data_IF_318858456355
#
_entry.id   IF_318858456355
#
_cell.length_a   1.000
_cell.length_b   1.000
_cell.length_c   1.000
_cell.angle_alpha   90.00
_cell.angle_beta   90.00
_cell.angle_gamma   90.00
#
_symmetry.space_group_name_H-M   'P 1'
#
loop_
_entity.id
_entity.type
_entity.pdbx_description
1 polymer ?
#
# COMPACT_ATOMS: atom_id res chain seq x y z
N UNK A 1 21.93 28.46 -2.37
CA UNK A 1 21.63 26.97 -3.33
C UNK A 1 19.96 27.40 -3.70
N UNK A 2 19.95 27.15 -5.08
CA UNK A 2 18.40 27.81 -5.74
C UNK A 2 17.52 27.10 -5.41
N UNK A 3 16.81 27.28 -4.54
CA UNK A 3 15.11 26.38 -4.45
C UNK A 3 14.20 26.86 -5.35
N UNK A 4 14.40 27.92 -6.33
CA UNK A 4 14.21 27.70 -7.91
C UNK A 4 14.09 26.39 -8.57
N UNK A 5 15.46 26.09 -8.73
CA UNK A 5 16.26 25.12 -9.57
C UNK A 5 15.74 23.54 -8.94
N UNK A 6 15.26 23.35 -7.86
CA UNK A 6 14.91 22.62 -6.98
C UNK A 6 13.51 21.77 -7.44
N UNK A 7 12.38 23.39 -7.49
CA UNK A 7 11.33 23.44 -7.78
C UNK A 7 10.94 23.21 -9.03
N UNK A 8 11.92 23.15 -9.64
CA UNK A 8 11.72 23.09 -11.17
C UNK A 8 12.14 21.35 -11.80
N UNK A 9 12.93 21.25 -11.02
CA UNK A 9 13.22 19.43 -11.15
C UNK A 9 11.88 18.67 -10.64
N UNK A 10 11.30 18.96 -9.89
CA UNK A 10 10.08 18.70 -9.00
C UNK A 10 8.82 18.84 -10.06
N UNK A 11 8.75 19.79 -10.59
CA UNK A 11 7.84 20.03 -11.83
C UNK A 11 8.01 19.12 -12.94
N UNK A 12 9.20 18.92 -13.43
CA UNK A 12 9.81 17.97 -14.38
C UNK A 12 9.08 16.63 -14.26
N UNK A 13 9.56 16.29 -12.96
CA UNK A 13 8.96 15.13 -12.45
C UNK A 13 7.85 14.90 -12.22
N UNK A 14 6.57 15.74 -11.97
CA UNK A 14 5.46 15.70 -11.81
C UNK A 14 4.59 15.56 -13.14
N UNK A 15 5.11 16.27 -13.79
CA UNK A 15 5.06 16.11 -14.96
C UNK A 15 5.19 15.21 -16.08
N UNK A 16 6.07 14.14 -15.60
CA UNK A 16 6.76 13.25 -16.15
C UNK A 16 7.64 13.18 -17.17
N UNK A 17 8.54 14.52 -17.06
CA UNK A 17 9.61 14.40 -17.46
C UNK A 17 11.10 14.45 -17.34
N UNK A 18 10.90 14.10 -15.87
CA UNK A 18 11.99 13.69 -15.50
C UNK A 18 11.43 12.07 -14.91
N UNK A 19 12.48 11.32 -14.87
CA UNK A 19 12.15 9.88 -14.84
C UNK A 19 12.24 9.82 -13.06
N UNK A 20 11.64 8.74 -12.52
CA UNK A 20 11.82 8.56 -11.59
C UNK A 20 13.37 8.13 -10.90
N UNK A 21 13.99 7.17 -11.50
CA UNK A 21 15.34 6.91 -11.17
C UNK A 21 16.27 8.45 -10.91
N UNK A 22 16.20 9.09 -11.77
CA UNK A 22 16.95 10.56 -11.68
C UNK A 22 16.34 11.34 -10.02
N UNK A 23 14.90 11.37 -9.76
CA UNK A 23 14.29 12.24 -8.88
C UNK A 23 14.86 11.44 -7.86
N UNK A 24 14.68 9.90 -7.68
CA UNK A 24 15.26 9.14 -6.24
C UNK A 24 16.73 9.52 -6.07
N UNK A 25 17.44 9.90 -6.86
CA UNK A 25 18.96 10.01 -7.14
C UNK A 25 18.72 11.32 -6.54
N UNK A 26 18.55 11.92 -7.17
CA UNK A 26 18.30 13.24 -6.28
C UNK A 26 18.11 13.58 -4.85
N UNK A 27 17.10 13.42 -4.76
CA UNK A 27 16.68 12.71 -3.26
C UNK A 27 17.54 12.13 -2.31
N UNK A 28 18.14 11.05 -2.95
CA UNK A 28 18.69 10.40 -2.20
C UNK A 28 20.33 11.06 -2.09
N UNK A 29 20.84 11.78 -3.09
CA UNK A 29 22.10 12.00 -2.82
C UNK A 29 22.73 13.77 -2.95
N UNK A 30 21.61 14.50 -3.52
CA UNK A 30 21.83 16.12 -3.14
C UNK A 30 21.69 16.45 -2.23
N UNK A 31 22.97 17.09 -1.20
CA UNK A 31 22.76 17.52 0.10
C UNK A 31 22.18 19.17 0.26
N UNK A 32 21.72 19.84 -1.01
CA UNK A 32 21.17 20.64 -0.86
C UNK A 32 19.56 20.74 -1.36
N UNK A 33 19.24 19.43 -1.88
CA UNK A 33 17.74 19.33 -2.20
C UNK A 33 17.34 18.15 -1.07
N UNK A 34 17.93 17.51 -0.35
CA UNK A 34 17.52 16.99 0.96
C UNK A 34 17.51 18.09 2.18
N UNK A 35 18.26 19.16 1.92
CA UNK A 35 18.00 20.27 3.42
C UNK A 35 16.85 20.88 2.66
N UNK A 36 16.40 21.41 1.37
CA UNK A 36 15.60 22.03 1.10
C UNK A 36 14.21 21.06 1.02
N UNK A 37 14.00 19.37 1.41
CA UNK A 37 13.15 18.92 1.15
C UNK A 37 12.93 18.15 2.81
N UNK A 38 13.31 18.71 3.47
CA UNK A 38 13.72 17.84 5.26
C UNK A 38 12.13 17.88 5.93
N UNK A 39 11.61 19.08 5.64
CA UNK A 39 10.34 19.93 6.57
C UNK A 39 9.33 19.13 5.34
N UNK A 40 9.12 18.71 4.18
CA UNK A 40 7.77 18.61 3.68
C UNK A 40 7.46 17.63 4.14
N UNK A 41 6.01 17.48 4.29
CA UNK A 41 5.20 16.56 4.44
C UNK A 41 3.68 16.54 4.11
N UNK A 42 3.39 14.76 4.25
CA UNK A 42 2.23 14.59 3.55
C UNK A 42 1.80 13.79 4.86
N UNK A 43 0.14 13.12 4.24
CA UNK A 43 -0.55 11.94 5.12
C UNK A 43 -0.35 10.83 4.63
N UNK A 44 0.29 10.70 3.38
CA UNK A 44 1.32 9.65 2.59
C UNK A 44 1.89 8.92 3.38
N UNK A 45 3.00 9.83 4.14
CA UNK A 45 4.14 9.75 5.16
C UNK A 45 3.85 8.99 6.40
N UNK A 46 2.93 8.71 6.84
CA UNK A 46 2.36 8.26 7.95
C UNK A 46 3.03 7.15 8.77
N UNK A 47 3.20 5.91 7.57
CA UNK A 47 3.98 4.84 8.19
C UNK A 47 5.84 4.97 7.79
N UNK A 48 6.28 6.06 7.90
CA UNK A 48 7.46 6.73 7.30
C UNK A 48 7.28 7.59 8.78
N UNK A 49 6.84 7.57 9.64
CA UNK A 49 7.38 8.78 11.11
C UNK A 49 7.35 10.24 10.44
N UNK A 50 6.17 10.72 9.59
CA UNK A 50 6.19 11.79 8.85
C UNK A 50 7.29 12.64 8.33
N UNK A 51 8.08 11.35 7.86
CA UNK A 51 9.15 12.14 7.46
C UNK A 51 9.43 12.14 6.11
N UNK A 52 9.64 12.85 4.99
CA UNK A 52 9.83 12.93 3.51
C UNK A 52 11.17 11.96 3.57
N UNK A 53 12.10 12.63 3.94
CA UNK A 53 13.99 11.81 4.09
C UNK A 53 14.06 10.44 5.10
N UNK A 54 13.15 10.03 5.61
CA UNK A 54 13.29 9.01 6.29
C UNK A 54 12.35 7.91 5.18
N UNK A 55 10.93 8.30 4.76
CA UNK A 55 10.47 7.82 3.59
C UNK A 55 11.32 7.49 2.36
N UNK A 56 12.26 8.51 1.71
CA UNK A 56 13.26 8.32 0.89
C UNK A 56 14.57 7.12 1.00
N UNK A 57 15.24 7.31 1.99
CA UNK A 57 15.81 6.44 2.77
C UNK A 57 15.79 4.84 2.72
N UNK A 58 14.22 4.72 3.40
CA UNK A 58 13.78 3.38 3.75
C UNK A 58 12.96 2.71 3.01
N UNK A 59 12.38 3.52 2.12
CA UNK A 59 11.15 3.03 1.18
C UNK A 59 11.53 2.19 -0.03
N UNK A 60 10.93 1.14 -0.65
CA UNK A 60 11.71 0.57 -1.91
C UNK A 60 10.74 1.16 -2.80
N UNK A 61 11.75 2.34 -3.26
CA UNK A 61 11.05 2.68 -4.93
C UNK A 61 11.10 2.31 -6.29
N UNK A 62 10.88 0.87 -5.99
CA UNK A 62 11.08 0.05 -7.37
C UNK A 62 9.42 -0.51 -7.06
N UNK A 63 8.64 -0.65 -6.09
CA UNK A 63 7.06 -0.54 -5.98
C UNK A 63 6.60 0.86 -6.65
N UNK A 64 5.79 0.77 -7.17
CA UNK A 64 4.59 1.67 -7.85
C UNK A 64 3.43 2.54 -6.68
N UNK A 65 3.29 1.73 -5.43
CA UNK A 65 2.88 3.03 -4.24
C UNK A 65 4.02 3.42 -3.53
N UNK A 66 4.94 3.38 -3.63
CA UNK A 66 6.11 4.24 -3.30
C UNK A 66 6.31 5.02 -3.95
N UNK A 67 6.20 5.22 -5.42
CA UNK A 67 6.54 5.47 -6.61
C UNK A 67 5.34 6.86 -6.70
N UNK A 68 4.17 6.26 -6.40
CA UNK A 68 2.87 7.13 -6.16
C UNK A 68 2.99 8.07 -5.04
N UNK A 69 3.53 8.00 -3.94
CA UNK A 69 3.85 8.51 -2.45
C UNK A 69 5.10 9.63 -3.23
N UNK A 70 5.68 9.15 -3.40
CA UNK A 70 6.86 10.46 -3.99
C UNK A 70 6.37 11.39 -5.03
N UNK A 71 5.18 11.25 -5.71
CA UNK A 71 4.75 11.72 -6.56
C UNK A 71 3.72 12.56 -6.13
N UNK A 72 2.87 12.44 -4.70
CA UNK A 72 2.44 12.92 -4.03
C UNK A 72 2.54 14.02 -3.19
N UNK A 73 3.54 13.34 -2.38
CA UNK A 73 4.56 14.37 -1.43
C UNK A 73 4.75 15.85 -2.61
N UNK A 74 5.73 15.29 -3.32
CA UNK A 74 6.70 16.57 -4.34
C UNK A 74 5.10 17.15 -5.52
N UNK A 75 3.59 16.61 -5.87
CA UNK A 75 3.38 17.39 -6.63
C UNK A 75 2.48 18.49 -5.64
N UNK A 76 1.81 18.02 -4.02
CA UNK A 76 1.63 18.80 -3.14
C UNK A 76 2.75 20.22 -2.57
N UNK A 77 3.91 19.96 -2.86
CA UNK A 77 4.73 20.39 -2.74
C UNK A 77 4.41 22.36 -3.60
N UNK A 78 4.40 21.71 -4.94
CA UNK A 78 4.31 23.14 -5.99
C UNK A 78 2.48 23.40 -5.82
N UNK A 79 1.47 22.81 -5.10
CA UNK A 79 0.54 23.43 -4.74
C UNK A 79 0.27 23.98 -3.68
N UNK A 80 0.99 23.81 -2.99
CA UNK A 80 1.25 24.79 -2.09
C UNK A 80 2.02 26.00 -2.22
N UNK A 81 2.87 25.98 -3.16
CA UNK A 81 3.55 27.27 -3.98
C UNK A 81 3.03 27.92 -4.91
N UNK A 82 1.61 27.35 -5.17
CA UNK A 82 0.66 28.23 -5.98
C UNK A 82 1.74 28.01 -7.28
N UNK A 83 2.26 26.87 -7.80
CA UNK A 83 3.18 26.38 -8.80
C UNK A 83 2.46 25.82 -9.72
N UNK A 84 2.06 26.43 -10.57
CA UNK A 84 1.44 26.16 -12.32
C UNK A 84 2.17 24.41 -13.01
N UNK A 85 1.51 23.34 -12.94
CA UNK A 85 2.02 21.64 -13.75
C UNK A 85 0.69 21.92 -13.99
N UNK A 86 1.26 20.62 -15.67
CA UNK A 86 0.24 19.83 -15.79
C UNK A 86 -0.01 18.79 -14.68
N UNK A 87 -0.63 17.40 -14.85
CA UNK A 87 -0.81 16.78 -13.90
C UNK A 87 -0.89 15.32 -14.59
N UNK A 88 -0.05 14.61 -14.05
CA UNK A 88 0.03 13.22 -14.79
C UNK A 88 -0.71 12.11 -13.64
N UNK A 89 -1.60 11.23 -14.74
CA UNK A 89 -2.35 10.22 -13.73
C UNK A 89 -1.32 8.85 -13.87
N UNK A 90 0.36 8.83 -14.51
CA UNK A 90 0.79 7.90 -14.57
C UNK A 90 0.92 7.14 -13.17
N UNK A 91 1.24 7.65 -12.15
CA UNK A 91 2.01 6.73 -11.37
C UNK A 91 0.57 6.48 -10.53
N UNK A 92 -0.80 7.38 -10.35
CA UNK A 92 -1.82 6.76 -10.20
C UNK A 92 -2.19 5.44 -11.00
N UNK A 93 -2.16 5.57 -12.18
CA UNK A 93 -2.78 3.87 -12.97
C UNK A 93 -1.49 3.14 -12.64
N UNK A 94 -0.33 3.58 -12.73
CA UNK A 94 0.81 2.59 -12.39
C UNK A 94 0.64 1.85 -10.78
N UNK A 95 0.17 2.84 -9.95
CA UNK A 95 -0.43 2.01 -8.93
C UNK A 95 -1.32 1.03 -8.29
N UNK A 96 -2.42 1.33 -9.18
CA UNK A 96 -3.71 1.13 -9.27
C UNK A 96 -3.48 -0.14 -9.77
N UNK A 97 -2.87 -0.45 -10.94
CA UNK A 97 -3.06 -1.73 -11.84
C UNK A 97 -1.71 -2.48 -11.01
N UNK A 98 -0.77 -2.09 -10.13
CA UNK A 98 -0.30 -3.17 -9.38
C UNK A 98 -1.40 -3.38 -7.74
N UNK A 99 -2.24 -2.61 -7.41
CA UNK A 99 -2.51 -2.57 -6.30
C UNK A 99 -4.10 -3.79 -6.77
N UNK A 100 -4.84 -3.92 -8.09
CA UNK A 100 -5.92 -4.13 -8.34
C UNK A 100 -5.55 -6.08 -8.56
N UNK A 101 -4.41 -6.46 -8.12
CA UNK A 101 -4.15 -7.71 -7.69
C UNK A 101 -4.35 -8.19 -5.74
N UNK A 102 -4.67 -6.98 -5.83
CA UNK A 102 -5.22 -7.60 -4.12
C UNK A 102 -6.48 -7.91 -3.85
N UNK A 103 -7.08 -9.01 -3.19
CA UNK A 103 -8.54 -9.35 -3.22
C UNK A 103 -9.16 -8.27 -2.23
N UNK A 104 -10.25 -8.63 -2.56
CA UNK A 104 -11.20 -7.67 -1.63
C UNK A 104 -11.64 -8.24 -0.53
N UNK A 105 -11.40 -9.60 -0.45
CA UNK A 105 -11.57 -10.71 0.94
C UNK A 105 -10.41 -10.06 1.77
N UNK A 106 -9.17 -9.28 1.75
CA UNK A 106 -8.32 -9.46 2.80
C UNK A 106 -8.77 -8.09 4.15
N UNK A 107 -8.47 -8.47 5.10
CA UNK A 107 -8.95 -7.10 5.74
C UNK A 107 -7.90 -5.41 5.78
N UNK A 108 -8.35 -5.08 6.11
CA UNK A 108 -7.75 -3.59 5.75
C UNK A 108 -6.58 -3.70 6.37
N UNK A 109 -5.84 -3.94 7.42
CA UNK A 109 -4.85 -3.88 8.12
C UNK A 109 -3.49 -5.15 7.36
N UNK A 110 -4.51 -6.02 6.44
CA UNK A 110 -3.38 -7.11 5.34
C UNK A 110 -3.17 -6.24 4.75
N UNK A 111 -3.49 -5.23 4.09
CA UNK A 111 -2.94 -5.06 2.75
C UNK A 111 -2.10 -3.70 3.04
N UNK A 112 -1.31 -3.43 3.38
CA UNK A 112 -0.14 -2.31 3.90
C UNK A 112 0.82 -3.96 3.82
N UNK A 113 0.62 -4.59 4.52
CA UNK A 113 0.92 -5.86 4.61
C UNK A 113 1.59 -6.74 4.02
N UNK A 114 0.27 -6.93 2.72
CA UNK A 114 0.66 -7.69 1.86
C UNK A 114 1.37 -7.14 0.80
N UNK A 115 1.18 -5.61 0.20
CA UNK A 115 2.03 -4.65 -0.34
C UNK A 115 3.43 -5.02 -0.05
N UNK A 116 3.89 -4.63 1.32
CA UNK A 116 5.20 -4.38 1.77
C UNK A 116 6.21 -5.98 1.85
N UNK A 117 5.26 -7.31 2.12
CA UNK A 117 5.96 -8.06 2.23
C UNK A 117 5.52 -9.45 1.21
N UNK A 118 4.07 -9.12 0.29
CA UNK A 118 4.53 -10.35 -0.56
C UNK A 118 4.75 -9.18 -1.90
N UNK A 119 4.08 -8.45 -2.31
CA UNK A 119 3.66 -7.90 -3.73
C UNK A 119 5.25 -7.00 -3.87
N UNK A 120 6.23 -6.79 -3.17
CA UNK A 120 7.24 -6.14 -3.27
C UNK A 120 8.61 -7.59 -3.51
N UNK A 121 7.85 -8.47 -3.22
CA UNK A 121 8.66 -9.92 -4.27
C UNK A 121 8.30 -10.45 -5.61
N UNK A 122 7.34 -9.69 -5.79
CA UNK A 122 6.97 -10.07 -7.48
C UNK A 122 8.00 -9.00 -8.54
N UNK A 123 8.14 -9.96 -9.35
CA UNK A 123 8.94 -9.45 -10.77
C UNK A 123 8.15 -7.97 -11.38
N UNK A 124 8.78 -7.18 -11.80
CA UNK A 124 7.68 -6.18 -12.14
C UNK A 124 7.43 -6.81 -13.66
N UNK A 125 8.05 -7.12 -14.41
CA UNK A 125 7.58 -7.50 -15.91
C UNK A 125 6.73 -9.06 -15.81
N UNK A 126 5.91 -9.30 -14.85
CA UNK A 126 4.91 -10.50 -14.04
C UNK A 126 3.74 -9.72 -14.87
N UNK A 127 3.39 -10.59 -15.55
CA UNK A 127 1.92 -9.97 -16.24
C UNK A 127 0.70 -10.03 -14.86
N UNK A 128 -0.03 -9.34 -14.99
CA UNK A 128 -1.42 -9.43 -13.67
C UNK A 128 -1.74 -10.76 -13.77
N UNK A 129 -1.80 -11.14 -14.47
CA UNK A 129 -2.30 -12.63 -14.30
C UNK A 129 -1.64 -13.53 -13.63
N UNK A 130 -0.27 -13.56 -13.85
CA UNK A 130 0.57 -14.16 -13.02
C UNK A 130 0.80 -13.82 -11.52
N UNK A 131 0.80 -12.21 -11.37
CA UNK A 131 0.81 -11.81 -10.22
C UNK A 131 -0.37 -12.17 -9.23
N UNK A 132 -1.64 -12.23 -9.89
CA UNK A 132 -2.60 -12.19 -9.34
C UNK A 132 -2.86 -13.85 -8.62
N UNK A 133 -2.11 -15.09 -9.73
CA UNK A 133 -1.84 -16.30 -9.18
C UNK A 133 -1.13 -16.19 -7.82
N UNK A 134 -0.05 -16.18 -7.84
CA UNK A 134 1.22 -16.49 -7.00
C UNK A 134 0.51 -15.58 -5.53
N UNK A 135 0.19 -14.12 -5.99
CA UNK A 135 -0.47 -13.98 -4.39
C UNK A 135 -1.29 -14.52 -3.90
N UNK A 136 -2.50 -15.12 -4.86
CA UNK A 136 -3.49 -15.90 -4.66
C UNK A 136 -3.06 -16.91 -3.48
N UNK A 137 -2.03 -17.80 -4.31
CA UNK A 137 -1.30 -18.85 -3.79
C UNK A 137 -0.61 -18.44 -2.30
N UNK A 138 -0.09 -17.39 -2.41
CA UNK A 138 0.44 -16.85 -1.04
C UNK A 138 -0.54 -16.81 0.11
N UNK A 139 -1.60 -16.36 -0.14
CA UNK A 139 -2.85 -15.73 0.70
C UNK A 139 -3.08 -16.56 0.95
N UNK A 140 -3.64 -17.92 0.15
CA UNK A 140 -4.02 -18.84 1.13
C UNK A 140 -3.62 -20.24 2.00
N UNK A 141 -2.14 -19.57 1.79
CA UNK A 141 -1.27 -19.91 3.16
C UNK A 141 -1.21 -19.50 4.48
N UNK A 142 -1.35 -18.01 4.09
CA UNK A 142 -1.57 -16.89 5.49
C UNK A 142 -3.06 -16.82 6.39
N UNK A 143 -3.93 -16.81 5.17
CA UNK A 143 -5.08 -16.63 5.40
C UNK A 143 -5.94 -17.85 4.97
N UNK A 144 -6.06 -18.81 6.15
CA UNK A 144 -6.67 -20.35 5.16
C UNK A 144 -8.38 -19.85 5.64
N UNK A 145 -9.00 -20.68 4.27
CA UNK A 145 -10.54 -20.41 4.46
C UNK A 145 -10.52 -22.09 3.95
N UNK A 146 -11.95 -22.61 4.68
CA UNK A 146 -12.04 -23.78 4.17
C UNK A 146 -12.68 -23.92 2.50
N UNK A 147 -14.20 -23.19 2.56
CA UNK A 147 -14.40 -23.53 1.42
C UNK A 147 -14.27 -21.80 0.58
N UNK A 148 -15.47 -21.24 1.47
CA UNK A 148 -15.17 -19.51 0.75
C UNK A 148 -14.22 -18.69 1.26
N UNK A 149 -13.86 -17.26 0.81
CA UNK A 149 -13.24 -16.33 1.63
C UNK A 149 -14.67 -15.44 1.81
N UNK A 150 -14.22 -14.70 3.11
CA UNK A 150 -15.18 -14.04 3.53
C UNK A 150 -15.56 -12.71 3.28
N UNK A 151 -16.91 -12.22 3.30
CA UNK A 151 -17.39 -11.24 2.39
C UNK A 151 -17.83 -9.82 3.60
N UNK A 152 -16.37 -9.24 3.94
CA UNK A 152 -17.00 -8.17 5.22
C UNK A 152 -18.10 -7.14 4.33
N UNK A 153 -18.86 -6.69 5.61
CA UNK A 153 -19.61 -5.57 5.43
C UNK A 153 -19.13 -4.41 5.43
N UNK A 154 -18.37 -3.97 6.69
CA UNK A 154 -17.75 -3.26 7.38
C UNK A 154 -16.26 -2.81 7.09
N UNK A 155 -15.51 -4.16 6.70
CA UNK A 155 -13.66 -4.51 6.22
C UNK A 155 -13.77 -4.42 8.18
N UNK A 156 -13.24 -5.70 8.49
CA UNK A 156 -12.82 -5.93 9.52
C UNK A 156 -11.08 -5.33 9.78
N UNK A 157 -10.60 -4.54 10.71
CA UNK A 157 -9.11 -4.31 10.66
C UNK A 157 -8.59 -5.39 10.90
N UNK A 158 -8.59 -6.84 11.52
CA UNK A 158 -8.12 -7.71 11.82
C UNK A 158 -8.53 -9.28 11.47
N UNK A 159 -8.13 -9.90 11.12
CA UNK A 159 -8.20 -11.38 10.76
C UNK A 159 -7.82 -12.09 12.35
N UNK A 160 -8.56 -13.19 12.91
CA UNK A 160 -8.52 -13.74 14.25
C UNK A 160 -7.68 -14.38 13.77
N UNK A 161 -6.48 -14.76 15.62
CA UNK A 161 -5.55 -15.38 15.73
C UNK A 161 -5.73 -16.25 16.80
N UNK A 162 -4.99 -17.18 16.87
CA UNK A 162 -4.79 -18.36 18.15
C UNK A 162 -3.84 -17.47 18.91
N UNK A 163 -3.74 -18.24 20.39
CA UNK A 163 -2.84 -17.29 21.18
C UNK A 163 -1.16 -17.34 21.00
N UNK A 164 -0.69 -17.66 20.06
CA UNK A 164 0.62 -17.99 19.10
C UNK A 164 0.61 -17.08 18.40
N UNK A 165 -0.42 -16.34 18.02
CA UNK A 165 -0.42 -15.04 17.03
C UNK A 165 -0.64 -15.97 15.31
N UNK A 166 -1.00 -17.06 14.86
CA UNK A 166 -1.43 -17.58 14.20
C UNK A 166 -2.64 -17.48 13.70
N UNK A 167 -2.66 -17.14 12.33
CA UNK A 167 -4.30 -16.58 11.76
C UNK A 167 -5.22 -18.06 11.55
N UNK A 168 -6.50 -17.51 12.20
CA UNK A 168 -7.63 -18.83 12.77
C UNK A 168 -7.74 -19.20 10.73
N UNK A 169 -8.48 -20.48 10.99
CA UNK A 169 -9.36 -21.02 9.72
C UNK A 169 -10.49 -20.34 9.43
N UNK A 170 -10.77 -19.26 8.25
CA UNK A 170 -12.50 -18.78 8.31
C UNK A 170 -12.89 -19.90 7.53
N UNK A 171 -14.56 -20.40 7.81
CA UNK A 171 -15.16 -21.67 7.74
C UNK A 171 -16.34 -21.13 7.08
N UNK A 172 -17.36 -19.71 7.22
CA UNK A 172 -18.30 -19.68 6.89
C UNK A 172 -18.79 -18.29 7.68
N UNK A 173 -19.68 -17.65 6.92
CA UNK A 173 -20.17 -16.81 7.19
C UNK A 173 -22.09 -16.83 7.41
N UNK A 174 -22.82 -16.51 8.16
CA UNK A 174 -24.32 -16.31 7.92
C UNK A 174 -24.71 -14.89 8.54
N UNK A 175 -25.93 -14.69 7.84
CA UNK A 175 -26.29 -13.13 7.98
C UNK A 175 -27.88 -13.83 8.49
N UNK A 176 -28.11 -12.71 9.12
CA UNK A 176 -29.60 -12.97 9.77
C UNK A 176 -30.13 -11.08 9.92
N UNK A 177 -30.91 -10.64 9.19
CA UNK A 177 -31.53 -9.47 9.44
C UNK A 177 -30.39 -8.29 8.75
N UNK A 178 -29.84 -7.55 9.84
CA UNK A 178 -29.08 -6.50 9.61
C UNK A 178 -27.19 -6.72 10.24
N UNK A 179 -27.20 -8.14 10.33
CA UNK A 179 -26.30 -8.75 11.50
C UNK A 179 -25.43 -9.47 10.34
N UNK A 180 -24.40 -9.54 10.19
CA UNK A 180 -23.34 -10.90 9.65
C UNK A 180 -22.63 -11.24 10.44
N UNK A 181 -22.69 -12.94 11.00
CA UNK A 181 -21.70 -13.59 11.60
C UNK A 181 -20.64 -13.94 10.63
N UNK A 182 -19.18 -13.76 10.98
CA UNK A 182 -18.11 -14.79 10.24
C UNK A 182 -17.47 -15.65 11.69
N UNK A 183 -17.44 -17.30 11.18
CA UNK A 183 -16.68 -18.11 12.37
C UNK A 183 -15.40 -19.11 11.82
N UNK A 184 -15.21 -18.32 12.64
CA UNK A 184 -13.48 -18.65 11.98
C UNK A 184 -13.21 -20.12 13.43
N UNK A 185 -12.15 -21.02 13.15
CA UNK A 185 -11.63 -22.24 14.02
C UNK A 185 -10.26 -21.93 13.71
N UNK A 186 -9.80 -22.58 14.80
CA UNK A 186 -8.55 -22.64 15.84
C UNK A 186 -7.87 -24.41 15.40
N UNK A 187 -7.14 -24.48 13.99
CA UNK A 187 -7.01 -26.27 13.66
C UNK A 187 -6.52 -26.74 14.26
N UNK A 188 -5.74 -26.44 15.44
CA UNK A 188 -5.69 -27.33 16.81
C UNK A 188 -6.02 -27.40 18.06
N UNK A 189 -6.91 -26.45 18.65
CA UNK A 189 -8.00 -26.90 19.51
C UNK A 189 -9.25 -26.88 19.40
N UNK A 190 -9.62 -26.63 17.41
CA UNK A 190 -11.25 -26.95 17.17
C UNK A 190 -12.19 -25.82 18.18
N UNK A 191 -11.57 -24.57 18.49
CA UNK A 191 -12.28 -23.48 19.49
C UNK A 191 -12.87 -22.67 18.19
N UNK A 192 -14.00 -21.97 18.41
CA UNK A 192 -14.44 -20.95 17.09
C UNK A 192 -14.33 -19.77 17.94
N UNK A 193 -14.19 -19.17 16.78
CA UNK A 193 -14.03 -17.62 17.10
C UNK A 193 -15.46 -17.05 16.20
N UNK A 194 -16.03 -15.87 16.55
CA UNK A 194 -16.87 -15.52 15.96
C UNK A 194 -16.79 -13.61 16.02
N UNK A 195 -17.39 -12.77 14.96
CA UNK A 195 -16.85 -11.72 14.37
C UNK A 195 -18.11 -11.73 13.82
N UNK A 196 -19.00 -10.12 14.57
CA UNK A 196 -20.13 -10.28 13.85
C UNK A 196 -19.84 -8.20 13.53
N UNK A 197 -20.65 -8.34 12.61
CA UNK A 197 -20.70 -6.99 11.85
C UNK A 197 -22.24 -6.49 11.28
N UNK A 198 -22.42 -5.20 10.90
CA UNK A 198 -23.55 -4.98 10.59
C UNK A 198 -23.74 -3.80 9.69
N UNK A 199 -24.76 -4.64 8.80
CA UNK A 199 -25.37 -3.28 7.66
C UNK A 199 -25.40 -2.04 7.76
#
# INVERSE_FOLDING_TARGET
MNEKMYLEKIKLFVEGKLNIDEMVKLCKEDKGFREFTKDFQDNSLRKYKNSFLYFVDNANMNLPTCQLTLYLVLSWQLVLRKIPFVDTDYYIKKAQDYAEVIPDWLPDSAVDWVDDNLLSQIPQDWSKAKRKKWLKEQLEKIYPCEKKKPSWVQGTDDWPKDKEGNNLTFVKQKEKGEQVTYTFVDPKTNEETEIVEFY
#
